data_IF_601566685970
#
_entry.id   IF_601566685970
#
_cell.length_a   1.000
_cell.length_b   1.000
_cell.length_c   1.000
_cell.angle_alpha   90.00
_cell.angle_beta   90.00
_cell.angle_gamma   90.00
#
_symmetry.space_group_name_H-M   'P 1'
#
loop_
_entity.id
_entity.type
_entity.pdbx_description
1 polymer ?
#
# COMPACT_ATOMS: atom_id res chain seq x y z
N UNK A 1 0.89 2.08 -0.02
CA UNK A 1 1.93 3.35 -1.09
C UNK A 1 1.01 2.95 -2.28
N UNK A 2 1.02 3.80 -3.22
CA UNK A 2 1.24 3.36 -4.75
C UNK A 2 2.22 3.47 -5.95
N UNK A 3 2.30 2.08 -6.27
CA UNK A 3 3.91 1.72 -7.33
C UNK A 3 3.66 2.89 -8.23
N UNK A 4 2.35 2.66 -9.09
CA UNK A 4 2.27 3.50 -10.40
C UNK A 4 3.04 4.91 -9.46
N UNK A 5 2.75 5.20 -9.26
CA UNK A 5 3.56 6.82 -8.78
C UNK A 5 5.15 7.03 -8.93
N UNK A 6 5.90 5.89 -9.29
CA UNK A 6 7.11 5.49 -9.20
C UNK A 6 7.48 5.35 -10.44
N UNK A 7 6.34 4.91 -11.12
CA UNK A 7 6.67 4.50 -12.73
C UNK A 7 5.67 5.88 -13.91
N UNK A 8 4.92 6.80 -13.55
CA UNK A 8 4.49 7.80 -13.76
C UNK A 8 5.77 8.57 -14.04
N UNK A 9 5.70 9.47 -15.00
CA UNK A 9 6.60 10.80 -15.45
C UNK A 9 6.94 11.71 -14.22
N UNK A 10 7.56 12.12 -13.57
CA UNK A 10 7.72 13.42 -12.65
C UNK A 10 8.04 14.28 -13.58
N UNK A 11 6.87 16.01 -13.36
CA UNK A 11 7.16 16.77 -13.47
C UNK A 11 8.39 17.21 -13.33
N UNK A 12 9.40 17.98 -14.65
CA UNK A 12 10.66 18.37 -14.87
C UNK A 12 11.18 18.98 -13.15
N UNK A 13 11.06 19.47 -12.94
CA UNK A 13 11.23 19.89 -11.69
C UNK A 13 11.43 19.59 -10.42
N UNK A 14 10.87 18.28 -10.39
CA UNK A 14 10.80 17.03 -9.06
C UNK A 14 11.74 16.31 -9.57
N UNK A 15 12.58 16.03 -10.36
CA UNK A 15 13.88 15.02 -10.82
C UNK A 15 14.97 15.22 -10.28
N UNK A 16 15.43 16.64 -9.99
CA UNK A 16 16.46 17.46 -9.69
C UNK A 16 17.51 16.70 -8.55
N UNK A 17 16.67 16.52 -7.28
CA UNK A 17 17.44 15.09 -6.41
C UNK A 17 16.38 14.43 -5.67
N UNK A 18 17.72 13.08 -5.07
CA UNK A 18 16.85 12.25 -3.87
C UNK A 18 15.80 13.35 -3.50
N UNK A 19 16.47 14.57 -2.55
CA UNK A 19 15.43 15.17 -1.85
C UNK A 19 14.21 16.06 -1.91
N UNK A 20 14.10 16.59 -3.80
CA UNK A 20 13.12 16.92 -4.25
C UNK A 20 12.22 15.60 -4.78
N UNK A 21 12.34 14.52 -4.84
CA UNK A 21 11.90 13.71 -5.47
C UNK A 21 10.82 12.83 -4.46
N UNK A 22 11.90 12.66 -2.83
CA UNK A 22 11.35 12.66 -1.54
C UNK A 22 10.58 13.62 -1.22
N UNK A 23 10.66 14.67 -1.55
CA UNK A 23 9.58 15.94 -1.11
C UNK A 23 8.19 15.79 -1.34
N UNK A 24 8.37 15.27 -3.13
CA UNK A 24 7.24 14.81 -3.87
C UNK A 24 6.19 14.16 -3.00
N UNK A 25 6.87 13.25 -2.87
CA UNK A 25 6.01 11.00 -2.63
C UNK A 25 5.81 12.11 -1.50
N UNK A 26 6.61 12.52 -0.19
CA UNK A 26 6.14 13.00 0.94
C UNK A 26 4.93 14.14 1.54
N UNK A 27 4.93 14.93 0.63
CA UNK A 27 4.01 15.99 0.99
C UNK A 27 2.94 16.10 -0.89
N UNK A 28 3.36 16.04 -1.50
CA UNK A 28 2.49 15.97 -3.06
C UNK A 28 1.71 14.81 -3.10
N UNK A 29 2.38 13.93 -3.14
CA UNK A 29 2.02 12.43 -3.76
C UNK A 29 0.91 11.98 -2.69
N UNK A 30 1.25 11.69 -1.64
CA UNK A 30 0.82 10.74 -0.48
C UNK A 30 1.19 11.47 1.11
N UNK A 31 0.35 12.40 0.87
CA UNK A 31 0.69 12.92 2.49
C UNK A 31 0.12 12.37 3.55
N UNK A 32 -0.59 11.10 3.60
CA UNK A 32 -1.38 10.83 4.46
C UNK A 32 -1.01 9.35 4.15
N UNK A 33 -0.26 8.59 3.38
CA UNK A 33 0.16 7.17 3.31
C UNK A 33 1.13 6.69 4.52
N UNK A 34 0.27 5.64 5.02
CA UNK A 34 1.46 5.01 5.92
C UNK A 34 2.05 4.33 5.43
N UNK A 35 3.33 3.19 6.29
CA UNK A 35 3.51 1.85 5.77
C UNK A 35 3.37 0.77 6.57
N UNK A 36 3.05 0.30 5.72
CA UNK A 36 2.44 -1.65 6.02
C UNK A 36 3.82 -2.63 6.53
N UNK A 37 4.02 -2.61 8.18
CA UNK A 37 5.07 -3.79 7.68
C UNK A 37 3.88 -5.41 8.05
N UNK A 38 5.08 -6.02 7.46
CA UNK A 38 4.21 -7.94 7.70
C UNK A 38 5.35 -8.44 8.15
N UNK A 39 4.64 -8.86 9.59
CA UNK A 39 6.02 -9.76 9.93
C UNK A 39 6.00 -11.46 9.00
N UNK A 40 6.65 -12.19 8.15
CA UNK A 40 6.73 -13.91 8.39
C UNK A 40 7.43 -14.95 8.67
N UNK A 41 7.54 -16.02 8.82
CA UNK A 41 8.46 -16.73 9.10
C UNK A 41 8.58 -16.83 10.60
N UNK A 42 7.84 -16.23 11.13
CA UNK A 42 8.16 -16.44 12.91
C UNK A 42 7.27 -16.84 14.13
N UNK A 43 7.91 -17.86 15.15
CA UNK A 43 6.61 -17.90 16.70
C UNK A 43 5.98 -16.74 16.85
N UNK A 44 5.21 -16.39 17.53
CA UNK A 44 4.19 -15.59 17.91
C UNK A 44 5.72 -14.54 19.44
N UNK A 45 6.25 -15.64 19.59
CA UNK A 45 6.92 -15.04 21.24
C UNK A 45 8.00 -14.32 20.04
N UNK A 46 8.60 -14.80 18.92
CA UNK A 46 9.41 -14.13 18.37
C UNK A 46 8.86 -12.94 18.00
N UNK A 47 7.74 -13.10 16.58
CA UNK A 47 7.14 -11.77 16.45
C UNK A 47 7.01 -10.18 17.16
N UNK A 48 6.52 -11.29 18.58
CA UNK A 48 6.71 -9.90 19.40
C UNK A 48 8.03 -9.38 20.11
N UNK A 49 9.06 -9.85 20.28
CA UNK A 49 10.36 -9.36 20.37
C UNK A 49 10.54 -8.25 19.30
N UNK A 50 10.49 -8.99 18.05
CA UNK A 50 10.35 -8.51 17.14
C UNK A 50 9.76 -7.04 16.95
N UNK A 51 8.95 -7.02 17.31
CA UNK A 51 7.89 -5.90 17.22
C UNK A 51 8.39 -4.68 18.29
N UNK A 52 9.08 -5.40 19.24
CA UNK A 52 9.61 -4.26 20.18
C UNK A 52 11.11 -3.57 19.76
N UNK A 53 12.00 -4.36 19.05
CA UNK A 53 13.25 -3.82 17.95
C UNK A 53 12.69 -3.17 16.90
N UNK A 54 11.61 -3.19 16.78
CA UNK A 54 11.23 -2.25 15.03
C UNK A 54 10.47 -1.15 16.06
N UNK A 55 10.01 -1.23 17.16
CA UNK A 55 9.59 -0.03 18.07
C UNK A 55 10.96 0.91 18.63
N UNK A 56 11.66 0.40 19.12
CA UNK A 56 13.08 0.97 19.63
C UNK A 56 13.80 1.49 18.09
N UNK A 57 13.69 1.00 17.04
CA UNK A 57 14.41 1.74 16.05
C UNK A 57 13.48 2.29 15.33
N UNK A 58 12.21 2.96 15.45
CA UNK A 58 11.57 3.53 14.63
C UNK A 58 11.87 5.17 15.74
N UNK A 59 11.53 4.65 17.15
CA UNK A 59 11.52 6.03 18.35
C UNK A 59 12.82 6.30 18.01
N UNK A 60 14.27 5.29 18.04
CA UNK A 60 15.72 6.04 17.82
C UNK A 60 15.98 6.67 16.30
N UNK A 61 14.70 6.58 16.04
CA UNK A 61 15.00 7.05 13.95
C UNK A 61 14.17 8.69 13.90
N UNK A 62 13.36 8.98 14.88
CA UNK A 62 12.87 10.46 15.21
C UNK A 62 13.01 10.85 16.29
N UNK A 63 13.53 12.61 15.69
CA UNK A 63 13.77 13.21 17.12
C UNK A 63 12.64 13.38 18.69
N UNK A 64 11.24 12.56 18.38
CA UNK A 64 10.28 13.02 18.69
C UNK A 64 9.49 12.31 19.55
N UNK A 65 8.77 12.69 20.31
CA UNK A 65 8.09 11.37 21.28
C UNK A 65 7.06 10.68 20.07
N UNK A 66 7.05 9.16 20.15
CA UNK A 66 6.57 8.32 19.18
C UNK A 66 4.86 7.94 19.83
N UNK A 67 3.60 7.94 18.80
CA UNK A 67 2.78 7.43 20.05
C UNK A 67 2.50 6.11 19.12
N UNK A 68 2.14 4.96 20.09
CA UNK A 68 1.93 3.28 19.59
C UNK A 68 0.40 3.16 20.20
N UNK A 69 -0.72 2.82 18.79
CA UNK A 69 -1.73 2.57 18.60
C UNK A 69 -1.82 0.91 19.15
N UNK A 70 -2.71 0.21 19.29
CA UNK A 70 -2.57 -0.89 19.49
C UNK A 70 -4.19 -1.20 19.41
N UNK A 71 -3.99 -2.31 17.96
CA UNK A 71 -5.76 -2.35 17.63
C UNK A 71 -5.82 -4.66 18.15
N UNK A 72 -6.83 -4.95 17.90
CA UNK A 72 -7.42 -6.79 17.59
C UNK A 72 -6.11 -7.06 16.69
N UNK A 73 -5.75 -6.32 15.37
CA UNK A 73 -5.17 -7.05 14.39
C UNK A 73 -3.75 -5.82 13.96
N UNK A 74 -3.71 -4.91 14.50
CA UNK A 74 -2.49 -4.10 13.57
C UNK A 74 -1.80 -3.11 14.69
N UNK A 75 -0.56 -3.05 15.00
CA UNK A 75 -0.08 -2.03 15.66
C UNK A 75 0.65 -0.72 15.15
N UNK A 76 0.20 0.54 15.15
CA UNK A 76 0.44 1.58 14.53
C UNK A 76 1.25 2.77 15.48
N UNK A 77 2.54 2.70 14.79
CA UNK A 77 3.36 3.96 15.33
C UNK A 77 3.30 5.08 14.73
N UNK A 78 2.67 5.99 15.17
CA UNK A 78 2.53 7.67 14.96
C UNK A 78 3.87 8.34 15.23
N UNK A 79 4.59 9.16 14.62
CA UNK A 79 5.18 10.03 14.77
C UNK A 79 5.07 11.54 14.12
N UNK A 80 5.27 12.97 14.89
CA UNK A 80 5.23 13.78 13.95
C UNK A 80 5.52 14.05 12.69
N UNK A 81 4.44 14.64 11.79
CA UNK A 81 5.16 15.19 10.84
C UNK A 81 6.65 15.87 10.72
N UNK A 82 6.98 15.26 9.77
CA UNK A 82 6.86 14.53 8.20
C UNK A 82 7.20 12.93 8.33
N UNK A 83 7.06 12.78 9.28
CA UNK A 83 7.62 11.05 9.18
C UNK A 83 6.08 10.40 9.45
N UNK A 84 6.14 9.43 8.60
CA UNK A 84 5.01 8.35 8.13
C UNK A 84 4.59 7.77 9.25
N UNK A 85 3.41 7.31 9.50
CA UNK A 85 2.72 6.19 10.33
C UNK A 85 3.34 5.30 9.88
N UNK A 86 3.70 4.03 10.40
CA UNK A 86 4.35 2.83 10.39
C UNK A 86 3.28 1.78 10.99
N UNK A 87 2.59 0.92 10.47
CA UNK A 87 1.57 0.00 10.80
C UNK A 87 1.86 -1.47 10.94
N UNK A 88 2.43 -2.23 11.89
CA UNK A 88 2.38 -3.61 11.91
C UNK A 88 1.41 -4.49 12.05
N UNK A 89 1.11 -5.64 11.05
CA UNK A 89 -0.10 -6.11 10.89
C UNK A 89 0.35 -7.25 11.92
N UNK A 90 -0.03 -7.87 12.48
CA UNK A 90 -0.57 -8.60 14.07
C UNK A 90 -0.24 -10.25 13.28
N UNK A 91 -0.89 -10.19 12.48
CA UNK A 91 -1.40 -11.61 11.74
C UNK A 91 0.26 -12.44 11.04
N UNK A 92 0.50 -13.53 11.58
CA UNK A 92 1.60 -13.98 11.26
C UNK A 92 1.39 -14.93 9.98
N UNK A 93 2.25 -15.00 8.79
CA UNK A 93 2.68 -15.54 7.28
C UNK A 93 3.32 -16.24 7.73
N UNK A 94 3.59 -17.58 7.33
CA UNK A 94 4.31 -18.47 6.39
C UNK A 94 5.58 -17.68 5.47
N UNK A 95 5.12 -16.98 4.69
CA UNK A 95 5.54 -16.45 3.38
C UNK A 95 5.14 -15.17 2.70
N UNK A 96 6.35 -14.66 2.01
CA UNK A 96 5.83 -13.16 1.40
C UNK A 96 5.00 -13.28 0.25
N UNK A 97 4.87 -14.66 0.11
CA UNK A 97 3.99 -15.08 -1.28
C UNK A 97 2.30 -14.79 -0.57
N UNK A 98 2.35 -15.65 0.88
CA UNK A 98 0.77 -15.67 1.15
C UNK A 98 0.64 -14.05 1.60
N UNK A 99 0.92 -13.37 2.20
CA UNK A 99 1.27 -11.75 2.23
C UNK A 99 0.63 -11.42 0.86
N UNK A 100 1.06 -11.50 -0.20
CA UNK A 100 0.86 -11.07 -1.20
C UNK A 100 -0.65 -11.73 -2.08
N UNK A 101 -0.64 -12.87 -1.84
CA UNK A 101 -2.10 -13.42 -1.79
C UNK A 101 -3.28 -12.63 -1.24
N UNK A 102 -2.73 -12.10 0.14
CA UNK A 102 -4.20 -11.70 1.00
C UNK A 102 -4.55 -10.19 0.31
N UNK A 103 -4.03 -10.21 -0.49
CA UNK A 103 -5.27 -8.45 -0.50
C UNK A 103 -5.45 -8.68 -2.15
N UNK A 104 -6.69 -8.35 -1.92
CA UNK A 104 -8.16 -8.05 -2.69
C UNK A 104 -8.02 -6.92 -4.21
N UNK A 105 -6.93 -6.01 -4.28
CA UNK A 105 -7.05 -5.29 -5.41
C UNK A 105 -5.10 -5.86 -6.04
N UNK A 106 -5.13 -5.61 -7.43
CA UNK A 106 -3.87 -6.07 -7.66
C UNK A 106 -2.75 -5.25 -7.42
N UNK A 107 -2.76 -3.65 -7.82
CA UNK A 107 -1.83 -2.78 -7.94
C UNK A 107 -0.55 -3.11 -6.22
N UNK A 108 -1.62 -2.78 -5.53
CA UNK A 108 -0.83 -3.22 -3.77
C UNK A 108 -0.28 -4.89 -3.60
N UNK A 109 -0.06 -5.75 -4.56
CA UNK A 109 0.48 -6.87 -4.74
C UNK A 109 1.79 -7.41 -4.71
N UNK A 110 2.58 -5.86 -4.07
CA UNK A 110 4.10 -5.73 -4.18
C UNK A 110 4.69 -5.44 -2.34
N UNK A 111 5.59 -6.19 -2.17
CA UNK A 111 6.52 -6.24 -1.31
C UNK A 111 7.78 -5.64 -1.16
N UNK A 112 8.67 -5.33 -0.07
CA UNK A 112 9.90 -4.55 -0.43
C UNK A 112 11.02 -5.45 0.91
N UNK A 113 11.41 -6.78 0.68
CA UNK A 113 12.16 -7.24 2.14
C UNK A 113 13.68 -6.49 2.27
N UNK A 114 14.01 -5.28 2.02
CA UNK A 114 15.25 -4.66 1.88
C UNK A 114 16.63 -4.93 1.13
N UNK A 115 16.62 -5.99 -0.01
CA UNK A 115 16.99 -6.79 -1.17
C UNK A 115 15.99 -6.44 -2.31
N UNK A 116 15.18 -6.97 -2.59
CA UNK A 116 14.34 -6.69 -3.55
C UNK A 116 12.75 -6.73 -3.93
N UNK A 117 12.68 -6.58 -4.74
CA UNK A 117 10.57 -6.08 -4.77
C UNK A 117 10.64 -7.40 -5.18
N UNK A 118 9.21 -7.84 -4.36
CA UNK A 118 8.78 -9.15 -4.74
C UNK A 118 7.42 -8.60 -5.51
N UNK A 119 6.34 -9.04 -6.37
CA UNK A 119 5.23 -8.52 -7.07
C UNK A 119 4.38 -9.93 -7.55
N UNK A 120 3.36 -10.21 -7.30
CA UNK A 120 2.92 -11.25 -7.80
C UNK A 120 2.57 -11.00 -8.98
N UNK A 121 2.13 -12.07 -10.10
CA UNK A 121 1.69 -11.49 -11.37
C UNK A 121 0.92 -10.18 -12.16
N UNK A 122 -0.13 -10.51 -11.13
CA UNK A 122 -1.60 -9.58 -11.05
C UNK A 122 -1.10 -8.13 -10.54
N UNK A 123 -0.25 -8.15 -9.85
CA UNK A 123 0.43 -6.83 -9.98
C UNK A 123 1.00 -6.42 -10.62
N UNK A 124 1.76 -7.04 -11.34
CA UNK A 124 2.56 -6.56 -12.55
C UNK A 124 1.58 -6.37 -13.77
N UNK A 125 0.58 -7.28 -14.13
CA UNK A 125 -0.30 -6.76 -14.87
C UNK A 125 -1.30 -5.46 -14.68
N UNK A 126 -1.50 -5.37 -13.82
CA UNK A 126 -2.16 -4.07 -13.34
C UNK A 126 -1.62 -3.01 -13.48
N UNK A 127 -0.33 -2.98 -13.15
CA UNK A 127 1.02 -1.82 -13.45
C UNK A 127 0.79 -1.59 -14.83
N UNK A 128 1.18 -2.27 -15.54
CA UNK A 128 1.58 -2.68 -17.15
C UNK A 128 0.02 -1.46 -17.80
N UNK A 129 -1.00 -2.23 -17.16
CA UNK A 129 -2.16 -1.90 -18.02
C UNK A 129 -2.80 -0.97 -17.11
N UNK A 130 -2.26 -0.26 -16.35
CA UNK A 130 -2.72 0.77 -15.65
C UNK A 130 -4.16 0.64 -14.98
N UNK A 131 -4.39 -0.42 -14.53
CA UNK A 131 -5.82 -0.73 -14.71
C UNK A 131 -6.17 -2.23 -13.44
N UNK A 132 -6.87 -2.31 -12.47
CA UNK A 132 -6.93 -2.99 -11.91
C UNK A 132 -8.27 -3.91 -12.36
N UNK A 133 -8.36 -5.01 -11.93
CA UNK A 133 -9.50 -6.27 -12.33
C UNK A 133 -10.66 -5.88 -11.25
N UNK A 134 -11.82 -5.86 -11.19
CA UNK A 134 -12.51 -6.74 -10.22
C UNK A 134 -13.05 -8.17 -10.02
N UNK A 135 -12.41 -8.33 -9.00
CA UNK A 135 -12.68 -10.06 -8.65
C UNK A 135 -13.53 -10.37 -7.88
N UNK A 136 -15.24 -10.36 -7.78
CA UNK A 136 -15.79 -10.32 -6.84
C UNK A 136 -15.46 -11.71 -5.68
N UNK A 137 -14.84 -12.63 -6.13
CA UNK A 137 -14.05 -13.71 -5.18
C UNK A 137 -13.67 -13.03 -4.32
N UNK A 138 -12.65 -12.32 -4.35
CA UNK A 138 -11.69 -11.56 -3.41
C UNK A 138 -12.19 -10.40 -2.44
N UNK A 139 -13.55 -9.82 -2.22
CA UNK A 139 -14.05 -8.45 -2.16
C UNK A 139 -14.03 -8.59 -0.56
N UNK A 140 -13.15 -8.07 0.00
CA UNK A 140 -13.43 -7.38 1.52
C UNK A 140 -14.42 -5.78 1.92
N UNK A 141 -14.42 -6.38 2.90
CA UNK A 141 -15.28 -4.90 3.07
C UNK A 141 -15.17 -3.52 2.84
N UNK A 142 -14.10 -3.21 2.58
CA UNK A 142 -13.30 -2.04 2.19
C UNK A 142 -12.76 -2.13 0.26
N UNK A 143 -13.35 -3.06 -0.13
CA UNK A 143 -12.98 -3.43 -1.48
C UNK A 143 -13.22 -1.95 -2.83
N UNK A 144 -14.78 -1.46 -2.34
CA UNK A 144 -14.80 -0.74 -3.03
C UNK A 144 -14.78 0.34 -2.78
N UNK A 145 -14.02 0.75 -1.46
CA UNK A 145 -13.18 2.18 -0.99
C UNK A 145 -12.03 2.35 -1.74
N UNK A 146 -11.36 1.44 -1.38
CA UNK A 146 -10.04 1.10 -1.74
C UNK A 146 -9.77 0.83 -3.21
N UNK A 147 -10.62 0.46 -4.57
CA UNK A 147 -10.74 0.69 -5.89
C UNK A 147 -10.81 1.88 -6.04
N UNK A 148 -11.64 2.81 -5.60
CA UNK A 148 -11.79 4.11 -5.67
C UNK A 148 -10.91 5.18 -5.98
N UNK A 149 -9.69 4.57 -4.05
CA UNK A 149 -8.33 5.44 -3.96
C UNK A 149 -7.83 4.78 -4.83
N UNK A 150 -7.05 3.66 -5.64
CA UNK A 150 -6.18 3.60 -6.56
C UNK A 150 -7.26 4.02 -8.14
N UNK A 151 -8.52 4.25 -8.07
CA UNK A 151 -8.93 4.67 -9.56
C UNK A 151 -8.36 6.81 -9.32
N UNK A 152 -8.58 7.51 -7.85
CA UNK A 152 -8.22 8.71 -8.07
C UNK A 152 -6.38 8.48 -8.16
N UNK A 153 -5.58 7.42 -8.15
CA UNK A 153 -4.35 7.06 -7.86
C UNK A 153 -3.70 7.05 -9.73
N UNK A 154 -4.48 7.18 -10.79
CA UNK A 154 -4.34 7.15 -11.78
C UNK A 154 -4.59 5.47 -12.44
N UNK A 155 -5.21 4.60 -11.69
CA UNK A 155 -5.38 3.03 -11.66
C UNK A 155 -6.91 2.84 -12.20
N UNK A 156 -7.32 2.75 -13.44
CA UNK A 156 -8.74 2.10 -13.99
C UNK A 156 -9.27 1.01 -13.06
N UNK A 157 -10.57 0.62 -13.57
CA UNK A 157 -11.03 -0.43 -13.14
C UNK A 157 -11.95 -0.59 -14.07
N UNK A 158 -11.39 -2.16 -14.24
CA UNK A 158 -11.52 -3.22 -15.31
C UNK A 158 -12.52 -4.36 -14.63
N UNK A 159 -14.43 -4.08 -14.74
CA UNK A 159 -14.75 -5.07 -14.70
C UNK A 159 -15.27 -5.99 -15.63
N UNK A 160 -14.55 -7.75 -15.64
CA UNK A 160 -14.99 -8.22 -16.87
C UNK A 160 -15.95 -8.51 -16.97
N UNK A 161 -16.94 -8.42 -16.20
CA UNK A 161 -18.70 -8.87 -16.51
C UNK A 161 -19.45 -7.67 -16.61
N UNK A 162 -18.84 -6.44 -17.32
CA UNK A 162 -18.90 -5.53 -17.79
C UNK A 162 -20.01 -5.31 -19.23
N UNK A 163 -20.71 -5.98 -19.77
CA UNK A 163 -21.36 -5.74 -21.07
C UNK A 163 -21.84 -4.02 -21.26
N UNK A 164 -20.74 -3.34 -21.73
CA UNK A 164 -21.32 -1.81 -22.03
C UNK A 164 -22.43 -1.96 -23.33
N UNK A 165 -23.18 -2.66 -23.91
CA UNK A 165 -24.39 -2.97 -24.73
C UNK A 165 -25.20 -2.68 -23.47
N UNK A 166 -25.25 -3.29 -22.63
CA UNK A 166 -26.68 -3.11 -21.96
C UNK A 166 -26.22 -1.69 -20.71
N UNK A 167 -25.54 -0.57 -20.86
CA UNK A 167 -25.23 0.46 -20.08
C UNK A 167 -26.12 1.63 -20.77
N UNK A 168 -26.70 2.24 -20.90
CA UNK A 168 -27.60 3.38 -21.68
C UNK A 168 -26.44 4.84 -20.95
N UNK A 169 -26.04 5.17 -22.66
CA UNK A 169 -25.35 5.88 -22.39
C UNK A 169 -25.27 7.49 -21.86
N UNK A 170 -26.52 7.77 -21.59
CA UNK A 170 -27.05 8.74 -21.24
C UNK A 170 -26.76 9.11 -19.31
N UNK A 171 -26.96 8.02 -19.13
CA UNK A 171 -26.42 8.00 -17.47
C UNK A 171 -24.80 7.85 -17.15
N UNK A 172 -24.80 9.45 -16.90
CA UNK A 172 -24.00 10.29 -16.35
C UNK A 172 -23.99 9.91 -14.98
N UNK A 173 -23.02 9.54 -14.23
CA UNK A 173 -22.28 9.62 -13.05
C UNK A 173 -22.88 11.56 -12.30
N UNK A 174 -23.39 11.80 -11.57
CA UNK A 174 -23.98 12.91 -10.81
C UNK A 174 -22.82 13.28 -9.78
#
# INVERSE_FOLDING_TARGET
GSFLARLTPLLEGNTVSKCAIRKYYHSNAYPTSDVDLFLWNMAPDQAEVKIKEIYEAVRDSVPWDVTCIRTKHTVSIHSQYPHRSVQIVLRLYQSPAEILAGFDIDAPCCAYDGNRVWANPRAVVALMRQCNTVEMTRRSPSYEVRLAKYSQRSLEIYVPALERSNIDPTVRPS
#
